data_IF_558015583151
#
_entry.id   IF_558015583151
#
_cell.length_a   1.000
_cell.length_b   1.000
_cell.length_c   1.000
_cell.angle_alpha   90.00
_cell.angle_beta   90.00
_cell.angle_gamma   90.00
#
_symmetry.space_group_name_H-M   'P 1'
#
loop_
_entity.id
_entity.type
_entity.pdbx_description
1 polymer ?
#
# COMPACT_ATOMS: atom_id res chain seq x y z
N UNK A 1 -0.90 9.70 65.47
CA UNK A 1 -1.04 8.72 64.23
C UNK A 1 -2.57 8.73 63.55
N UNK A 2 -3.55 9.36 64.14
CA UNK A 2 -5.21 9.46 63.55
C UNK A 2 -4.68 10.15 61.92
N UNK A 3 -4.16 11.58 62.35
CA UNK A 3 -3.83 12.28 61.25
C UNK A 3 -3.28 12.00 59.76
N UNK A 4 -2.37 11.06 60.09
CA UNK A 4 -1.72 10.71 58.62
C UNK A 4 -2.77 9.54 58.17
N UNK A 5 -3.30 8.75 58.60
CA UNK A 5 -4.37 7.71 58.38
C UNK A 5 -5.29 8.72 57.82
N UNK A 6 -5.95 9.62 58.31
CA UNK A 6 -7.28 10.57 57.34
C UNK A 6 -6.44 11.22 56.29
N UNK A 7 -5.34 11.66 56.21
CA UNK A 7 -4.28 12.18 54.88
C UNK A 7 -4.32 11.32 54.38
N UNK A 8 -3.84 10.14 54.27
CA UNK A 8 -3.96 9.04 52.95
C UNK A 8 -5.10 8.55 52.68
N UNK A 9 -5.98 8.56 53.54
CA UNK A 9 -7.29 8.14 52.79
C UNK A 9 -7.84 9.06 52.34
N UNK A 10 -7.72 10.51 52.31
CA UNK A 10 -8.27 11.32 51.47
C UNK A 10 -7.66 11.72 50.37
N UNK A 11 -6.15 11.12 50.23
CA UNK A 11 -5.53 11.31 49.30
C UNK A 11 -5.92 9.87 47.77
N UNK A 12 -6.18 8.84 48.68
CA UNK A 12 -6.50 7.88 47.75
C UNK A 12 -7.91 7.98 47.43
N UNK A 13 -9.01 8.70 48.28
CA UNK A 13 -10.18 9.26 47.34
C UNK A 13 -10.15 10.27 46.05
N UNK A 14 -9.12 10.60 46.34
CA UNK A 14 -8.51 11.72 45.21
C UNK A 14 -8.14 11.16 43.96
N UNK A 15 -7.43 10.19 44.11
CA UNK A 15 -6.80 9.74 43.13
C UNK A 15 -7.83 8.71 42.37
N UNK A 16 -8.77 7.98 43.28
CA UNK A 16 -9.65 7.17 42.69
C UNK A 16 -10.90 8.33 41.77
N UNK A 17 -11.22 9.33 42.37
CA UNK A 17 -11.85 10.67 41.32
C UNK A 17 -11.34 10.69 40.18
N UNK A 18 -9.81 11.09 39.77
CA UNK A 18 -9.26 11.14 38.04
C UNK A 18 -9.23 10.46 37.52
N UNK A 19 -10.19 8.85 37.47
CA UNK A 19 -9.87 7.60 36.62
C UNK A 19 -11.52 7.68 36.16
N UNK A 20 -11.98 8.77 36.16
CA UNK A 20 -13.53 8.69 35.65
C UNK A 20 -13.30 9.45 34.21
N UNK A 21 -12.33 9.78 33.17
CA UNK A 21 -13.01 9.58 31.94
C UNK A 21 -13.23 9.61 31.14
N UNK A 22 -14.39 9.60 30.34
CA UNK A 22 -14.84 9.10 29.46
C UNK A 22 -14.39 9.95 28.24
N UNK A 23 -13.85 9.16 27.53
CA UNK A 23 -13.69 9.72 25.75
C UNK A 23 -14.41 8.69 25.00
N UNK A 24 -15.41 9.55 24.75
CA UNK A 24 -16.51 9.89 23.26
C UNK A 24 -16.12 10.51 22.70
N UNK A 25 -15.52 10.97 22.16
CA UNK A 25 -15.84 12.40 20.93
C UNK A 25 -16.73 12.66 20.57
N UNK A 26 -17.49 13.63 21.34
CA UNK A 26 -18.64 14.20 20.81
C UNK A 26 -18.22 15.57 20.55
N UNK A 27 -17.75 15.02 18.74
CA UNK A 27 -18.20 15.65 17.59
C UNK A 27 -19.69 16.05 17.33
N UNK A 28 -20.46 17.01 18.04
CA UNK A 28 -22.01 16.97 18.08
C UNK A 28 -22.23 17.29 16.50
N UNK A 29 -22.91 16.34 15.70
CA UNK A 29 -23.26 16.39 13.94
C UNK A 29 -24.32 17.47 14.19
N UNK A 30 -23.84 18.56 13.80
CA UNK A 30 -24.96 19.82 13.00
C UNK A 30 -25.71 19.15 12.21
N UNK A 31 -27.21 18.76 12.48
CA UNK A 31 -28.13 18.74 11.74
C UNK A 31 -28.64 19.01 10.23
N UNK A 32 -27.93 19.88 10.54
CA UNK A 32 -27.95 20.96 8.79
C UNK A 32 -26.89 21.19 7.86
N UNK A 33 -25.52 20.32 8.74
CA UNK A 33 -24.47 20.43 7.99
C UNK A 33 -24.62 18.99 7.13
N UNK A 34 -23.74 18.73 5.69
CA UNK A 34 -23.90 17.70 5.39
C UNK A 34 -22.28 16.88 6.45
N UNK A 35 -22.86 15.53 6.69
CA UNK A 35 -21.96 15.31 7.55
C UNK A 35 -20.30 14.42 6.50
N UNK A 36 -20.90 14.47 5.39
CA UNK A 36 -19.76 14.21 4.41
C UNK A 36 -19.23 15.10 3.32
N UNK A 37 -19.17 16.06 3.95
CA UNK A 37 -18.09 17.73 3.41
C UNK A 37 -16.84 16.94 4.11
N UNK A 38 -16.81 16.76 5.37
CA UNK A 38 -15.23 16.92 6.16
C UNK A 38 -14.37 16.05 5.27
N UNK A 39 -14.83 14.68 4.40
CA UNK A 39 -14.19 13.75 3.73
C UNK A 39 -14.19 13.99 2.47
N UNK A 40 -14.73 15.13 1.65
CA UNK A 40 -14.40 15.67 0.34
C UNK A 40 -13.13 16.09 0.39
N UNK A 41 -12.45 15.96 -0.82
CA UNK A 41 -10.99 16.44 -1.08
C UNK A 41 -10.57 15.51 -1.75
N UNK A 42 -9.47 15.51 -2.16
CA UNK A 42 -8.07 14.98 -2.68
C UNK A 42 -7.53 14.02 -0.96
N UNK A 43 -7.13 12.65 -1.70
CA UNK A 43 -6.79 11.72 0.23
C UNK A 43 -5.39 11.57 -0.19
N UNK A 44 -4.40 11.76 0.67
CA UNK A 44 -2.84 11.38 0.32
C UNK A 44 -3.07 9.50 0.94
N UNK A 45 -2.83 8.38 -0.30
CA UNK A 45 -2.45 7.37 0.35
C UNK A 45 -1.47 6.84 0.47
N UNK A 46 -0.75 6.34 1.48
CA UNK A 46 0.77 5.18 1.51
C UNK A 46 0.09 4.16 0.97
N UNK A 47 0.73 3.54 0.01
CA UNK A 47 0.94 2.13 -0.23
C UNK A 47 2.26 1.41 -0.31
N UNK A 48 2.79 0.53 0.60
CA UNK A 48 3.61 -0.22 0.87
C UNK A 48 3.95 -1.33 -0.72
N UNK A 49 4.68 -1.33 -1.24
CA UNK A 49 4.91 -1.80 -2.76
C UNK A 49 5.27 -3.03 -2.14
N UNK A 50 4.42 -3.76 -2.04
CA UNK A 50 4.90 -5.69 -2.24
C UNK A 50 5.31 -5.88 -3.29
N UNK A 51 6.98 -6.00 -3.69
CA UNK A 51 7.42 -6.77 -4.95
C UNK A 51 7.10 -7.83 -4.48
N UNK A 52 5.99 -8.22 -5.66
CA UNK A 52 5.63 -9.76 -5.60
C UNK A 52 6.28 -10.52 -5.93
N UNK A 53 6.95 -11.71 -5.60
CA UNK A 53 7.85 -12.87 -6.64
C UNK A 53 6.81 -13.20 -6.85
N UNK A 54 7.08 -13.70 -8.59
CA UNK A 54 6.22 -14.18 -9.79
C UNK A 54 7.31 -14.56 -10.53
N UNK A 55 6.66 -15.40 -11.24
CA UNK A 55 7.32 -16.32 -12.05
C UNK A 55 7.32 -15.76 -13.60
N UNK A 56 8.07 -15.86 -14.63
CA UNK A 56 8.33 -15.22 -15.73
C UNK A 56 8.65 -15.84 -16.83
N UNK A 57 7.65 -16.74 -18.00
CA UNK A 57 8.24 -17.57 -18.66
C UNK A 57 8.95 -16.88 -19.51
N UNK A 58 10.29 -17.42 -20.04
CA UNK A 58 10.56 -16.90 -21.26
C UNK A 58 11.26 -17.69 -22.19
N UNK A 59 10.57 -17.39 -23.56
CA UNK A 59 10.60 -18.47 -24.96
C UNK A 59 11.22 -17.46 -26.25
N UNK A 60 11.96 -18.38 -27.22
CA UNK A 60 12.35 -17.77 -28.21
C UNK A 60 11.35 -17.11 -28.92
N UNK A 61 11.87 -16.67 -29.34
CA UNK A 61 11.22 -15.81 -30.86
C UNK A 61 11.39 -16.91 -32.00
N UNK A 62 10.26 -17.52 -32.79
CA UNK A 62 10.53 -18.45 -34.32
C UNK A 62 11.50 -17.85 -34.95
N UNK A 63 11.00 -16.40 -35.70
CA UNK A 63 11.54 -15.82 -36.30
C UNK A 63 13.14 -14.82 -36.15
N UNK A 64 13.31 -14.61 -34.81
CA UNK A 64 15.17 -13.99 -34.51
C UNK A 64 15.71 -14.71 -33.64
N UNK A 65 16.76 -14.49 -33.94
CA UNK A 65 17.70 -14.88 -33.37
C UNK A 65 18.27 -14.67 -32.06
N UNK A 66 17.40 -13.23 -31.72
CA UNK A 66 18.01 -12.32 -30.65
C UNK A 66 16.82 -11.97 -30.13
N UNK A 67 15.79 -11.92 -30.58
CA UNK A 67 14.35 -12.07 -29.76
C UNK A 67 13.80 -13.14 -28.43
N UNK A 68 13.51 -12.55 -27.27
CA UNK A 68 12.45 -13.42 -26.47
C UNK A 68 11.15 -13.09 -25.93
N UNK A 69 10.42 -13.70 -25.68
CA UNK A 69 8.90 -13.53 -24.76
C UNK A 69 9.03 -13.65 -23.99
N UNK A 70 8.43 -12.33 -23.29
CA UNK A 70 8.03 -12.95 -21.66
C UNK A 70 7.05 -12.64 -20.92
N UNK A 71 6.37 -14.24 -20.70
CA UNK A 71 5.37 -13.95 -19.91
C UNK A 71 5.06 -13.69 -18.89
N UNK A 72 4.10 -13.01 -18.54
CA UNK A 72 3.45 -12.51 -17.17
C UNK A 72 4.66 -11.41 -16.72
N UNK A 73 5.68 -10.99 -17.32
CA UNK A 73 6.02 -9.65 -16.63
C UNK A 73 5.55 -9.08 -16.35
N UNK A 74 6.03 -8.14 -15.09
CA UNK A 74 4.73 -7.15 -14.26
C UNK A 74 4.07 -7.98 -13.75
N UNK A 75 4.26 -9.25 -13.58
CA UNK A 75 2.52 -10.15 -12.98
C UNK A 75 1.39 -9.44 -13.62
N UNK A 76 1.67 -9.12 -15.17
CA UNK A 76 -0.05 -8.64 -15.99
C UNK A 76 -0.96 -9.96 -16.03
N UNK A 77 -0.48 -11.42 -15.71
CA UNK A 77 -1.57 -12.35 -15.43
C UNK A 77 -1.81 -12.75 -16.74
N UNK A 78 -2.83 -14.03 -16.85
CA UNK A 78 -3.31 -14.77 -18.36
C UNK A 78 -3.40 -14.15 -19.72
N UNK A 79 -3.74 -14.21 -20.38
CA UNK A 79 -4.16 -13.54 -21.66
C UNK A 79 -4.02 -12.09 -21.92
N UNK A 80 -2.98 -11.37 -21.21
CA UNK A 80 -2.15 -10.47 -22.09
C UNK A 80 -1.27 -10.94 -22.68
N UNK A 81 -0.97 -10.28 -23.59
CA UNK A 81 0.34 -10.55 -24.90
C UNK A 81 1.74 -10.28 -23.83
N UNK A 82 2.69 -11.58 -24.25
CA UNK A 82 3.46 -11.53 -23.56
C UNK A 82 4.63 -9.68 -23.91
N UNK A 83 5.43 -9.40 -22.83
CA UNK A 83 6.59 -8.59 -23.24
C UNK A 83 7.61 -8.76 -24.38
N UNK A 84 8.43 -8.30 -25.17
CA UNK A 84 9.81 -8.65 -25.56
C UNK A 84 11.11 -8.01 -25.14
N UNK A 85 12.21 -8.47 -25.57
CA UNK A 85 12.99 -8.27 -25.37
C UNK A 85 14.32 -9.01 -25.94
N UNK A 86 15.39 -8.34 -26.44
CA UNK A 86 16.87 -8.60 -27.09
C UNK A 86 17.58 -9.39 -26.63
N UNK A 87 18.38 -10.25 -26.71
CA UNK A 87 19.43 -11.02 -25.89
C UNK A 87 20.83 -10.10 -26.71
N UNK A 88 21.75 -9.70 -25.64
CA UNK A 88 22.92 -9.13 -26.27
C UNK A 88 23.81 -9.77 -25.33
N UNK A 89 24.42 -10.75 -25.89
CA UNK A 89 25.63 -10.97 -25.13
C UNK A 89 24.96 -11.81 -23.68
N UNK A 90 25.56 -11.09 -22.47
CA UNK A 90 24.80 -12.08 -21.36
C UNK A 90 23.53 -11.28 -20.61
N UNK A 91 23.03 -10.24 -21.61
CA UNK A 91 22.08 -9.51 -21.13
C UNK A 91 20.84 -9.62 -21.50
N UNK A 92 19.50 -9.10 -21.24
CA UNK A 92 18.30 -9.13 -22.03
C UNK A 92 17.64 -7.58 -22.10
N UNK A 93 17.79 -6.82 -23.14
CA UNK A 93 17.42 -5.39 -23.54
C UNK A 93 15.99 -5.31 -23.60
N UNK A 94 15.27 -4.69 -22.64
CA UNK A 94 13.74 -4.42 -23.11
C UNK A 94 13.29 -3.18 -23.53
N UNK A 95 13.21 -3.10 -24.78
CA UNK A 95 12.99 -1.70 -25.65
C UNK A 95 11.06 -1.04 -24.75
N UNK A 96 11.13 0.02 -24.23
CA UNK A 96 10.05 0.96 -24.44
C UNK A 96 8.64 0.03 -24.85
N UNK A 97 7.83 0.00 -24.02
CA UNK A 97 6.96 -1.04 -24.99
C UNK A 97 5.57 -0.56 -24.28
N UNK A 98 4.25 -0.87 -24.20
CA UNK A 98 3.01 -1.05 -23.25
C UNK A 98 2.28 -2.17 -23.66
N UNK A 99 2.13 -2.49 -21.97
CA UNK A 99 2.01 -4.53 -21.81
C UNK A 99 0.73 -4.30 -20.93
N UNK A 100 0.01 -5.05 -20.56
CA UNK A 100 -1.18 -5.03 -19.85
C UNK A 100 -2.30 -3.84 -19.79
N UNK A 101 -2.56 -3.76 -18.83
CA UNK A 101 -3.51 -2.42 -18.73
C UNK A 101 -3.23 -1.11 -18.91
N UNK A 102 -1.87 -1.06 -20.07
CA UNK A 102 -1.56 0.57 -20.74
C UNK A 102 0.16 0.75 -19.73
N UNK A 103 0.57 -0.14 -19.16
CA UNK A 103 1.61 0.14 -18.33
C UNK A 103 3.10 -0.21 -19.52
N UNK A 104 3.47 1.38 -19.51
CA UNK A 104 4.56 1.40 -20.16
C UNK A 104 6.37 0.76 -19.55
N UNK A 105 6.76 -0.48 -19.91
CA UNK A 105 7.77 -0.64 -18.96
C UNK A 105 9.08 -1.08 -20.26
N UNK A 106 10.18 -0.83 -19.48
CA UNK A 106 11.62 -0.63 -20.26
C UNK A 106 12.65 -1.36 -19.33
N UNK A 107 13.37 -1.83 -19.45
CA UNK A 107 14.66 -2.09 -18.28
C UNK A 107 15.79 -3.33 -19.30
N UNK A 108 16.72 -4.20 -18.68
CA UNK A 108 17.99 -4.68 -18.73
C UNK A 108 17.75 -5.44 -17.34
N UNK A 109 18.46 -6.87 -18.01
CA UNK A 109 18.44 -8.06 -17.11
C UNK A 109 19.07 -9.16 -17.55
#
# INVERSE_FOLDING_TARGET
MKKHSIISMILLMLVAALQITSCTDTETADPETDAREKFLGTWTVDESCVRLNYEVDITADDDSDTKVWLDNFAFTGPGYPPAYGFVNGNQVDLPEQTIGDDWTINGIG
#
